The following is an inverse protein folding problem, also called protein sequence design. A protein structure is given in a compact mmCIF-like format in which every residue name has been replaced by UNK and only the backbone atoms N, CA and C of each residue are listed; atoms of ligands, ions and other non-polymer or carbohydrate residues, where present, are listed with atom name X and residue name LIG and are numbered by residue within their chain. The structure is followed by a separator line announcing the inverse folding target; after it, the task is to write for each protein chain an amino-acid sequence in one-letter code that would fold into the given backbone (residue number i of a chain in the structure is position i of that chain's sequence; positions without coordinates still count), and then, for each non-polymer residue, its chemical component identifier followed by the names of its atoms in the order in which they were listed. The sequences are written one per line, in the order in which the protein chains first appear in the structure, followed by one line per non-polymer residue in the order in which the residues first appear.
data_IF_100422013876
#
_entry.id   IF_100422013876
#
_cell.length_a   1.000
_cell.length_b   1.000
_cell.length_c   1.000
_cell.angle_alpha   90.00
_cell.angle_beta   90.00
_cell.angle_gamma   90.00
#
_symmetry.space_group_name_H-M   'P 1'
#
loop_
_entity.id
_entity.type
_entity.pdbx_description
1 polymer ?
#
# COMPACT_ATOMS: atom_id res chain seq x y z
N UNK A 1 -36.20 9.41 2.02
CA UNK A 1 -36.15 9.87 1.73
C UNK A 1 -35.06 10.75 1.08
N UNK A 2 -34.14 11.22 1.86
CA UNK A 2 -33.28 12.22 2.01
C UNK A 2 -31.85 11.53 0.70
N UNK A 3 -31.21 10.17 1.16
CA UNK A 3 -30.41 9.96 -0.34
C UNK A 3 -30.61 9.56 -0.97
N UNK A 4 -32.31 9.86 -1.17
CA UNK A 4 -32.44 9.52 -2.98
C UNK A 4 -32.55 10.63 -3.48
N UNK A 5 -32.88 12.08 -3.04
CA UNK A 5 -32.76 13.48 -3.01
C UNK A 5 -31.44 13.88 -3.56
N UNK A 6 -30.14 13.08 -3.04
CA UNK A 6 -29.09 13.33 -2.85
C UNK A 6 -28.48 13.09 -4.09
N UNK A 7 -28.76 11.64 -4.32
CA UNK A 7 -28.48 11.39 -5.59
C UNK A 7 -28.85 11.75 -6.76
N UNK A 8 -29.80 12.12 -6.85
CA UNK A 8 -30.85 13.02 -7.87
C UNK A 8 -30.06 13.93 -8.22
N UNK A 9 -29.28 14.87 -7.38
CA UNK A 9 -28.57 16.07 -7.29
C UNK A 9 -27.19 16.04 -7.78
N UNK A 10 -26.44 15.02 -6.84
CA UNK A 10 -25.06 14.51 -7.61
C UNK A 10 -25.24 13.94 -8.81
N UNK A 11 -26.58 13.05 -9.40
CA UNK A 11 -26.52 12.65 -11.19
C UNK A 11 -26.16 13.93 -12.02
N UNK A 12 -26.53 15.62 -11.53
CA UNK A 12 -26.50 16.79 -12.65
C UNK A 12 -24.80 16.39 -12.75
N UNK A 13 -24.18 16.55 -11.79
CA UNK A 13 -22.45 16.66 -11.96
C UNK A 13 -22.05 15.64 -12.14
N UNK A 14 -22.07 14.39 -12.51
CA UNK A 14 -21.68 13.14 -12.63
C UNK A 14 -21.24 11.73 -11.52
N UNK A 15 -21.55 12.91 -10.57
CA UNK A 15 -21.27 12.01 -9.03
C UNK A 15 -22.10 11.20 -8.73
N UNK A 16 -22.06 10.42 -8.34
CA UNK A 16 -22.89 9.32 -7.44
C UNK A 16 -22.42 8.68 -6.21
N UNK A 17 -23.69 8.34 -5.47
CA UNK A 17 -23.38 7.99 -4.17
C UNK A 17 -22.70 7.02 -3.92
N UNK A 18 -21.63 6.34 -3.20
CA UNK A 18 -21.06 5.24 -2.56
C UNK A 18 -21.92 4.73 -1.81
N UNK A 19 -22.77 3.14 -2.21
CA UNK A 19 -23.82 2.90 -1.12
C UNK A 19 -23.15 1.90 -0.06
N UNK A 20 -21.77 1.55 -0.06
CA UNK A 20 -20.85 0.94 1.05
C UNK A 20 -20.48 2.23 2.20
N UNK A 21 -20.15 3.77 1.23
CA UNK A 21 -19.55 4.77 2.09
C UNK A 21 -20.97 5.73 2.91
N UNK A 22 -22.35 5.45 2.39
CA UNK A 22 -22.89 6.53 2.74
C UNK A 22 -24.03 5.72 2.89
N UNK A 23 -24.64 5.74 4.83
CA UNK A 23 -25.75 5.33 4.95
C UNK A 23 -25.94 6.58 6.09
N UNK A 24 -27.19 6.53 6.71
CA UNK A 24 -27.64 7.13 7.44
C UNK A 24 -27.70 6.63 8.61
N UNK A 25 -27.53 6.92 9.64
CA UNK A 25 -26.84 6.44 11.28
C UNK A 25 -27.61 6.80 12.19
N UNK A 26 -28.64 6.55 13.63
CA UNK A 26 -28.67 6.96 14.35
C UNK A 26 -28.16 7.22 15.18
N UNK A 27 -28.33 9.29 16.08
CA UNK A 27 -26.92 9.62 16.92
C UNK A 27 -26.58 8.30 18.38
N UNK A 28 -27.20 7.99 18.49
CA UNK A 28 -27.08 6.99 19.85
C UNK A 28 -25.67 5.88 18.77
N UNK A 29 -25.52 5.61 17.64
CA UNK A 29 -24.98 4.53 17.16
C UNK A 29 -23.30 5.66 17.30
N UNK A 30 -22.96 7.05 17.07
CA UNK A 30 -22.02 7.79 16.72
C UNK A 30 -21.24 7.61 18.15
N UNK A 31 -20.68 6.45 18.61
CA UNK A 31 -19.26 6.20 19.47
C UNK A 31 -18.38 5.91 18.62
N UNK A 32 -18.33 6.18 17.88
CA UNK A 32 -16.86 6.55 16.40
C UNK A 32 -15.80 6.05 17.17
N UNK A 33 -15.61 6.52 18.34
CA UNK A 33 -14.16 6.16 19.46
C UNK A 33 -14.69 5.24 19.93
N UNK A 34 -15.52 4.64 20.40
CA UNK A 34 -15.57 3.42 21.36
C UNK A 34 -14.55 2.39 21.14
N UNK A 35 -14.18 1.73 19.75
CA UNK A 35 -12.78 0.88 20.28
C UNK A 35 -11.53 1.51 20.37
N UNK A 36 -11.18 3.32 20.20
CA UNK A 36 -10.19 3.91 20.63
C UNK A 36 -10.42 3.76 22.15
N UNK A 37 -11.04 3.92 22.67
CA UNK A 37 -11.18 3.97 24.31
C UNK A 37 -11.39 2.09 24.73
N UNK A 38 -11.57 1.60 24.70
CA UNK A 38 -11.55 -0.10 24.37
C UNK A 38 -9.66 -0.49 24.38
N UNK A 39 -9.49 0.44 23.25
CA UNK A 39 -7.52 -0.73 22.93
C UNK A 39 -6.80 0.72 24.20
N UNK A 40 -7.13 1.64 24.29
CA UNK A 40 -6.37 2.75 25.33
C UNK A 40 -6.34 2.54 26.68
N UNK A 41 -7.20 1.26 26.90
CA UNK A 41 -7.73 1.27 28.41
C UNK A 41 -6.83 -0.60 28.43
N UNK A 42 -6.74 -0.87 27.56
CA UNK A 42 -5.85 -2.17 27.09
C UNK A 42 -4.95 -2.39 28.50
N UNK A 43 -4.85 -2.91 29.45
CA UNK A 43 -4.17 -3.48 30.86
C UNK A 43 -3.04 -4.40 30.24
N UNK A 44 -1.52 -4.02 30.08
CA UNK A 44 -0.90 -4.44 30.01
C UNK A 44 -0.11 -4.70 31.30
N UNK A 45 0.12 -5.89 31.84
CA UNK A 45 0.61 -6.53 33.42
C UNK A 45 2.11 -6.21 33.70
N UNK A 46 3.07 -5.66 32.62
CA UNK A 46 4.30 -5.20 32.76
C UNK A 46 4.90 -3.82 31.56
N UNK A 47 4.49 -2.75 32.61
CA UNK A 47 4.91 -1.54 31.87
C UNK A 47 6.22 -1.24 31.55
N UNK A 48 6.71 -1.88 32.30
CA UNK A 48 8.10 -1.43 31.64
C UNK A 48 8.62 -2.20 30.75
N UNK A 49 8.21 -3.18 30.22
CA UNK A 49 8.95 -4.38 29.17
C UNK A 49 7.85 -5.21 28.80
N UNK A 50 7.08 -5.23 27.90
CA UNK A 50 5.63 -6.09 27.51
C UNK A 50 6.23 -7.01 26.64
N UNK A 51 6.09 -8.27 27.45
CA UNK A 51 5.96 -9.51 27.14
C UNK A 51 5.62 -10.30 26.16
N UNK A 52 5.81 -11.38 25.86
CA UNK A 52 5.04 -11.88 24.10
C UNK A 52 3.39 -12.04 24.41
N UNK A 53 3.09 -12.93 25.37
CA UNK A 53 2.06 -13.27 25.90
C UNK A 53 0.67 -11.45 25.61
N UNK A 54 1.49 -10.42 26.49
CA UNK A 54 0.96 -9.54 25.84
C UNK A 54 0.57 -8.64 24.55
N UNK A 55 1.72 -8.63 23.98
CA UNK A 55 1.55 -8.23 22.72
C UNK A 55 0.57 -9.32 21.97
N UNK A 56 0.58 -10.64 22.03
CA UNK A 56 -0.56 -11.44 21.25
C UNK A 56 -1.73 -11.03 21.56
N UNK A 57 -1.92 -10.98 22.78
CA UNK A 57 -3.01 -10.79 23.29
C UNK A 57 -3.75 -9.73 22.85
N UNK A 58 -3.04 -8.33 22.65
CA UNK A 58 -3.40 -6.98 22.36
C UNK A 58 -3.67 -7.13 20.64
N UNK A 59 -2.74 -7.66 20.33
CA UNK A 59 -2.95 -7.81 18.66
C UNK A 59 -4.13 -8.63 18.04
N UNK A 60 -4.38 -9.81 19.18
CA UNK A 60 -5.48 -10.86 18.60
C UNK A 60 -6.18 -9.42 19.33
N UNK A 61 -6.94 -9.40 19.90
CA UNK A 61 -8.06 -8.31 20.72
C UNK A 61 -8.03 -6.73 20.13
N UNK A 62 -7.01 -6.48 19.20
CA UNK A 62 -7.13 -5.27 17.69
C UNK A 62 -7.79 -5.84 16.67
N UNK A 63 -7.56 -6.96 16.31
CA UNK A 63 -7.86 -7.62 15.22
C UNK A 63 -8.98 -8.26 15.26
N UNK A 64 -9.60 -8.88 16.51
CA UNK A 64 -11.91 -8.84 17.00
C UNK A 64 -12.11 -7.64 16.81
N UNK A 65 -11.54 -6.23 17.04
CA UNK A 65 -12.32 -5.28 17.38
C UNK A 65 -12.37 -4.77 15.85
N UNK A 66 -11.13 -4.34 14.95
CA UNK A 66 -11.08 -4.15 13.61
C UNK A 66 -12.20 -5.28 12.78
N UNK A 67 -12.49 -6.20 13.26
CA UNK A 67 -13.79 -6.88 12.52
C UNK A 67 -14.76 -6.86 13.20
N UNK A 68 -15.19 -6.38 14.12
CA UNK A 68 -16.05 -5.71 14.90
C UNK A 68 -16.60 -4.09 14.45
N UNK A 69 -16.01 -3.73 14.32
CA UNK A 69 -16.72 -2.45 14.10
C UNK A 69 -16.49 -2.23 12.20
N UNK A 70 -15.79 -2.88 11.52
CA UNK A 70 -14.89 -2.89 10.16
C UNK A 70 -14.51 -1.68 9.96
N UNK A 71 -13.45 -1.46 10.82
CA UNK A 71 -12.66 -0.51 10.22
C UNK A 71 -11.51 -0.57 10.58
N UNK A 72 -10.44 -0.33 9.31
CA UNK A 72 -9.79 -0.48 8.89
C UNK A 72 -8.00 0.49 10.16
N UNK A 73 -8.93 1.80 10.69
CA UNK A 73 -8.42 2.45 11.65
C UNK A 73 -8.05 1.83 12.97
N UNK A 74 -8.46 0.85 13.39
CA UNK A 74 -8.39 -0.34 14.18
C UNK A 74 -6.74 -0.67 14.58
N UNK A 75 -6.42 -1.67 13.46
CA UNK A 75 -5.23 -1.71 13.44
C UNK A 75 -4.44 -1.01 13.08
N UNK A 76 -4.22 0.16 12.55
CA UNK A 76 -3.48 1.44 12.10
C UNK A 76 -3.18 1.83 13.41
N UNK A 77 -4.06 2.05 14.78
CA UNK A 77 -3.93 2.43 15.99
C UNK A 77 -2.98 1.41 16.91
N UNK A 78 -3.18 0.46 16.57
CA UNK A 78 -2.88 -0.52 17.67
C UNK A 78 -1.23 -0.71 17.46
N UNK A 79 -0.75 -0.69 16.12
CA UNK A 79 0.35 -0.76 15.08
C UNK A 79 1.33 0.72 16.14
N UNK A 80 0.67 1.43 16.13
CA UNK A 80 1.26 2.51 16.25
C UNK A 80 0.98 2.74 17.76
N UNK A 81 0.17 2.27 18.92
CA UNK A 81 0.50 2.10 20.30
C UNK A 81 1.57 0.88 20.86
N UNK A 82 1.70 0.08 20.14
CA UNK A 82 2.63 -1.15 20.19
C UNK A 82 4.33 -0.75 19.88
N UNK A 83 4.50 0.05 18.75
CA UNK A 83 5.74 0.65 18.16
C UNK A 83 6.22 1.53 19.06
N UNK A 84 5.72 2.60 20.14
CA UNK A 84 5.94 3.52 21.12
C UNK A 84 6.24 2.55 22.48
N UNK A 85 5.86 1.65 22.75
CA UNK A 85 6.34 0.87 23.61
C UNK A 85 7.56 -0.48 23.63
N UNK A 86 8.43 -0.11 24.96
CA UNK A 86 9.23 -1.43 25.16
C UNK A 86 9.08 -2.43 25.21
N UNK A 87 9.37 -3.48 24.23
CA UNK A 87 9.01 -4.96 23.64
C UNK A 87 10.13 -5.18 24.05
N UNK A 88 9.83 -7.30 25.22
CA UNK A 88 11.19 -8.03 24.88
C UNK A 88 11.64 -8.05 23.37
N UNK A 89 12.69 -9.01 23.51
CA UNK A 89 13.00 -9.20 21.97
C UNK A 89 12.34 -10.14 21.33
N UNK A 90 11.74 -11.26 22.13
CA UNK A 90 10.62 -12.11 21.82
C UNK A 90 8.83 -11.29 21.78
N UNK A 91 8.30 -10.69 22.02
CA UNK A 91 7.16 -9.88 21.78
C UNK A 91 7.67 -9.04 20.49
N UNK A 92 8.77 -8.32 20.40
CA UNK A 92 9.36 -7.10 19.43
C UNK A 92 9.31 -8.22 17.74
N UNK A 93 9.84 -9.61 17.83
CA UNK A 93 9.87 -10.48 16.95
C UNK A 93 8.20 -11.30 16.37
N UNK A 94 7.75 -11.08 17.47
CA UNK A 94 6.13 -11.95 17.25
C UNK A 94 5.88 -10.58 16.65
N UNK A 95 5.61 -9.10 17.24
CA UNK A 95 4.76 -7.98 16.36
C UNK A 95 5.75 -7.67 15.38
N UNK A 96 6.62 -7.89 14.46
CA UNK A 96 7.00 -7.64 13.75
C UNK A 96 6.69 -8.72 12.49
N UNK A 97 6.37 -9.95 12.76
CA UNK A 97 5.83 -11.14 12.09
C UNK A 97 4.62 -11.17 12.28
N UNK A 98 4.20 -10.70 12.93
CA UNK A 98 2.09 -9.99 12.64
C UNK A 98 1.80 -9.51 12.24
N UNK A 99 2.56 -8.38 12.11
CA UNK A 99 1.66 -7.06 11.35
C UNK A 99 2.38 -7.32 9.80
N UNK A 100 3.92 -7.72 9.59
CA UNK A 100 3.73 -8.02 7.71
C UNK A 100 2.68 -9.21 7.82
N UNK A 101 2.54 -10.10 8.45
CA UNK A 101 1.64 -11.06 8.07
C UNK A 101 -0.15 -10.67 7.60
N UNK A 102 -0.23 -9.73 8.45
CA UNK A 102 -1.59 -8.64 8.71
C UNK A 102 -2.00 -7.98 7.00
N UNK A 103 -0.26 -7.41 7.17
CA UNK A 103 0.05 -6.28 5.62
C UNK A 103 -0.01 -7.47 4.30
N UNK A 104 0.12 -8.91 4.42
CA UNK A 104 -0.14 -9.12 2.96
C UNK A 104 -1.42 -9.66 2.38
N UNK A 105 -2.20 -9.69 3.88
CA UNK A 105 -3.99 -9.64 3.61
C UNK A 105 -4.55 -7.84 3.46
N UNK A 106 -3.98 -6.97 4.16
CA UNK A 106 -4.41 -5.95 4.15
C UNK A 106 -3.88 -4.47 4.15
N UNK A 107 -2.99 -4.46 2.20
CA UNK A 107 -2.09 -3.62 1.63
C UNK A 107 -2.28 -1.99 2.45
N UNK A 108 -3.80 -1.60 2.77
CA UNK A 108 -3.47 -0.37 3.77
C UNK A 108 -2.87 -0.08 5.17
N UNK A 109 -2.87 -1.17 5.63
CA UNK A 109 -1.64 -1.32 6.47
C UNK A 109 0.40 -0.81 5.93
N UNK A 110 0.69 -1.09 3.94
CA UNK A 110 1.72 -0.96 4.05
C UNK A 110 2.38 0.34 4.22
N UNK A 111 1.98 1.39 4.06
CA UNK A 111 2.52 2.54 4.39
C UNK A 111 3.12 2.83 5.62
N UNK A 112 2.04 1.50 6.88
CA UNK A 112 3.07 1.93 8.75
C UNK A 112 4.55 1.15 8.85
N UNK A 113 4.74 0.42 7.57
CA UNK A 113 5.71 -0.75 7.77
C UNK A 113 6.81 0.05 7.89
N UNK A 114 7.04 0.80 6.96
CA UNK A 114 8.42 1.58 7.63
C UNK A 114 8.76 2.37 8.49
N UNK A 115 7.83 3.08 9.33
CA UNK A 115 8.29 3.56 10.06
C UNK A 115 7.70 2.75 11.58
N UNK A 116 7.10 1.95 11.57
CA UNK A 116 6.63 1.29 12.69
C UNK A 116 6.68 -0.17 12.69
N UNK A 117 7.63 -0.61 12.02
CA UNK A 117 7.72 -1.98 11.79
C UNK A 117 8.75 -2.54 11.59
N UNK A 118 9.43 -1.86 10.10
CA UNK A 118 11.13 -1.92 9.80
C UNK A 118 11.79 -1.34 11.02
N UNK A 119 11.78 0.00 11.31
CA UNK A 119 12.29 -0.20 12.67
C UNK A 119 12.80 -0.47 13.60
N UNK A 120 11.53 -1.47 13.99
CA UNK A 120 11.55 -2.57 15.37
C UNK A 120 12.35 -3.99 15.06
N UNK A 121 12.54 -4.04 13.91
CA UNK A 121 13.19 -5.49 13.49
C UNK A 121 14.36 -5.69 13.51
N UNK A 122 14.97 -6.33 14.21
CA UNK A 122 16.12 -7.34 14.67
C UNK A 122 16.78 -7.16 13.28
N UNK A 123 16.50 -6.80 12.12
CA UNK A 123 17.06 -6.36 10.74
C UNK A 123 17.69 -7.62 10.48
N UNK A 124 17.39 -8.70 9.25
CA UNK A 124 17.49 -9.20 8.15
C UNK A 124 17.46 -9.67 7.41
N UNK A 125 18.14 -8.86 5.84
CA UNK A 125 17.28 -8.84 4.74
C UNK A 125 17.08 -10.15 4.46
N UNK A 126 16.75 -11.32 4.71
CA UNK A 126 15.99 -12.28 4.23
C UNK A 126 14.90 -12.28 4.88
N UNK A 127 14.58 -11.57 6.02
CA UNK A 127 13.24 -11.68 6.28
C UNK A 127 12.46 -10.57 5.68
N UNK A 128 12.91 -9.72 5.34
CA UNK A 128 12.34 -8.75 4.29
C UNK A 128 11.93 -9.30 3.02
N UNK A 129 12.97 -9.81 2.28
CA UNK A 129 13.02 -10.66 1.26
C UNK A 129 11.87 -12.18 1.52
N UNK A 130 11.75 -12.53 2.19
CA UNK A 130 10.70 -13.61 2.55
C UNK A 130 9.19 -12.81 2.53
N UNK A 131 9.29 -11.80 3.20
CA UNK A 131 7.99 -10.83 3.70
C UNK A 131 7.41 -10.72 1.95
N UNK A 132 8.95 -9.11 0.95
CA UNK A 132 8.27 -9.54 -0.28
C UNK A 132 8.13 -9.85 -1.06
N UNK A 133 8.26 -11.28 -0.95
CA UNK A 133 8.01 -12.64 -2.40
C UNK A 133 6.75 -13.08 -2.01
N UNK A 134 6.24 -12.98 -0.63
CA UNK A 134 4.67 -13.30 -0.26
C UNK A 134 3.82 -12.09 -0.58
N UNK A 135 4.31 -10.67 -0.41
CA UNK A 135 3.65 -10.06 -0.55
C UNK A 135 3.31 -9.20 -2.04
N UNK A 136 4.23 -9.56 -2.51
CA UNK A 136 4.29 -9.64 -4.29
C UNK A 136 3.46 -10.86 -4.65
N UNK A 137 3.51 -12.10 -4.22
CA UNK A 137 2.59 -13.01 -5.20
C UNK A 137 0.87 -12.82 -4.74
N UNK A 138 1.15 -12.71 -3.58
CA UNK A 138 -0.34 -12.15 -3.31
C UNK A 138 -1.12 -10.90 -3.71
N UNK A 139 -0.22 -9.56 -4.11
CA UNK A 139 -0.92 -8.63 -5.11
C UNK A 139 -0.98 -8.91 -6.17
N UNK A 140 -0.02 -9.64 -7.26
CA UNK A 140 -0.32 -10.43 -8.47
C UNK A 140 -1.42 -10.82 -8.91
N UNK A 141 -1.47 -12.41 -7.31
CA UNK A 141 -3.09 -12.99 -7.62
C UNK A 141 -4.72 -12.36 -7.20
N UNK A 142 -3.92 -11.26 -6.67
CA UNK A 142 -4.87 -10.13 -6.58
C UNK A 142 -5.51 -9.40 -7.49
N UNK A 143 -4.69 -9.09 -8.27
CA UNK A 143 -4.65 -7.76 -9.01
C UNK A 143 -4.15 -6.37 -8.28
N UNK A 144 -3.98 -6.39 -7.55
CA UNK A 144 -3.32 -5.08 -6.36
C UNK A 144 -2.55 -4.24 -6.91
N UNK A 145 -2.80 -3.51 -7.19
CA UNK A 145 -1.17 -2.49 -8.43
C UNK A 145 -0.88 -1.56 -6.20
N UNK A 146 -1.53 -1.56 -5.64
CA UNK A 146 -0.67 -0.71 -4.54
C UNK A 146 0.00 -2.35 -3.23
N UNK A 147 -0.24 -3.27 -3.64
CA UNK A 147 1.07 -3.94 -2.97
C UNK A 147 1.78 -4.46 -3.91
N UNK A 148 1.67 -4.46 -4.81
CA UNK A 148 2.80 -4.61 -5.60
C UNK A 148 3.46 -3.54 -5.77
N UNK A 149 3.14 -2.08 -6.19
CA UNK A 149 3.93 -0.57 -5.45
C UNK A 149 4.85 -0.60 -4.49
N UNK A 150 4.40 -1.37 -3.41
CA UNK A 150 4.40 -0.99 -2.03
C UNK A 150 6.15 -2.45 -2.16
N UNK A 151 5.72 -2.97 -2.59
CA UNK A 151 7.06 -4.45 -2.72
C UNK A 151 8.02 -3.77 -3.38
N UNK A 152 7.81 -3.43 -4.54
CA UNK A 152 8.86 -2.54 -5.15
C UNK A 152 9.64 -1.19 -4.40
N UNK A 153 8.80 -0.75 -3.89
CA UNK A 153 9.17 0.91 -3.04
C UNK A 153 10.33 -0.10 -1.70
N UNK A 154 9.98 -0.97 -1.40
CA UNK A 154 10.47 -1.36 -0.24
C UNK A 154 11.63 -2.24 -0.42
N UNK A 155 11.94 -3.50 -2.04
CA UNK A 155 12.90 -3.67 -2.39
C UNK A 155 13.98 -2.56 -2.72
N UNK A 156 13.63 -1.65 -3.11
CA UNK A 156 14.48 0.00 -3.82
C UNK A 156 14.77 0.28 -2.63
N UNK A 157 14.03 0.66 -1.68
CA UNK A 157 14.72 1.64 -0.42
C UNK A 157 15.54 0.83 0.85
N UNK A 158 15.29 -0.73 1.02
CA UNK A 158 16.16 -1.41 1.57
C UNK A 158 17.56 -2.11 0.93
N UNK A 159 17.42 -2.10 -0.28
CA UNK A 159 18.26 -2.48 -1.35
C UNK A 159 18.30 -4.14 -1.28
N UNK A 160 16.87 -4.78 -0.95
CA UNK A 160 16.74 -6.27 -1.62
C UNK A 160 16.67 -6.59 -2.77
N UNK A 161 16.72 -6.95 -3.39
CA UNK A 161 16.76 -8.34 -4.86
C UNK A 161 15.52 -9.27 -4.93
N UNK A 162 14.34 -8.37 -5.27
CA UNK A 162 13.19 -9.67 -5.67
C UNK A 162 13.74 -10.09 -7.07
N UNK A 163 13.34 -11.48 -7.52
CA UNK A 163 13.38 -12.21 -8.77
C UNK A 163 11.86 -11.77 -9.81
N UNK A 164 12.15 -10.90 -10.41
CA UNK A 164 10.76 -10.47 -11.44
C UNK A 164 10.84 -11.41 -12.70
N UNK A 165 10.16 -12.85 -12.46
CA UNK A 165 10.40 -13.86 -14.03
C UNK A 165 9.40 -12.75 -15.19
N UNK A 166 9.71 -13.16 -16.04
CA UNK A 166 8.71 -12.41 -17.18
C UNK A 166 7.14 -13.05 -17.52
N UNK A 167 6.86 -13.99 -17.01
CA UNK A 167 5.26 -14.08 -16.45
C UNK A 167 4.80 -12.81 -15.12
N UNK A 168 5.52 -13.09 -14.47
CA UNK A 168 5.15 -11.72 -13.29
C UNK A 168 5.04 -10.65 -13.82
N UNK A 169 6.22 -9.94 -14.97
CA UNK A 169 6.34 -8.35 -15.70
C UNK A 169 4.77 -8.17 -15.97
N UNK A 170 4.46 -9.56 -17.46
CA UNK A 170 2.89 -9.69 -17.60
C UNK A 170 1.86 -9.09 -16.81
N UNK A 171 1.65 -9.93 -15.83
CA UNK A 171 0.53 -10.01 -14.63
C UNK A 171 0.96 -8.52 -14.22
N UNK A 172 1.84 -7.68 -14.09
CA UNK A 172 2.04 -6.41 -13.46
C UNK A 172 1.51 -5.63 -14.36
N UNK A 173 1.39 -5.40 -15.72
CA UNK A 173 1.15 -4.89 -16.57
C UNK A 173 -0.18 -5.13 -16.68
N UNK A 174 -0.89 -5.97 -16.74
CA UNK A 174 -2.03 -6.31 -16.85
C UNK A 174 -3.49 -5.69 -15.93
N UNK A 175 -2.13 -5.22 -14.62
CA UNK A 175 -2.95 -4.35 -13.63
C UNK A 175 -3.22 -3.35 -13.95
N UNK A 176 -2.90 -2.52 -14.98
CA UNK A 176 -3.22 -1.19 -15.79
C UNK A 176 -2.97 -0.09 -14.31
N UNK A 177 -2.29 -0.28 -13.72
CA UNK A 177 -1.92 0.40 -12.39
C UNK A 177 -0.56 1.47 -12.37
N UNK A 178 -1.02 2.49 -12.65
CA UNK A 178 0.22 3.82 -13.33
C UNK A 178 1.50 3.39 -12.19
N UNK A 179 0.95 3.45 -10.50
CA UNK A 179 2.19 3.34 -10.27
C UNK A 179 3.27 2.10 -9.87
N UNK A 180 2.08 1.11 -9.99
CA UNK A 180 2.54 -0.08 -9.61
C UNK A 180 3.18 -0.92 -10.98
N UNK A 181 3.18 -0.12 -12.09
CA UNK A 181 4.07 0.08 -13.43
C UNK A 181 5.12 0.44 -13.52
N UNK A 182 5.19 1.80 -12.78
CA UNK A 182 6.02 2.72 -12.91
C UNK A 182 7.13 2.49 -12.31
N UNK A 183 6.90 1.95 -10.93
CA UNK A 183 7.63 1.31 -9.75
C UNK A 183 8.43 0.28 -9.98
N UNK A 184 7.98 -0.98 -10.89
CA UNK A 184 8.03 -2.11 -11.46
C UNK A 184 9.15 -1.65 -12.39
N UNK A 185 9.02 -0.97 -13.31
CA UNK A 185 9.59 -0.57 -14.47
C UNK A 185 11.29 0.11 -14.01
N UNK A 186 11.11 0.96 -12.96
CA UNK A 186 12.06 1.93 -12.11
C UNK A 186 13.08 0.94 -11.23
N UNK A 187 12.65 -0.15 -11.02
CA UNK A 187 13.32 -1.43 -10.43
C UNK A 187 14.04 -2.20 -11.16
N UNK A 188 13.17 -2.57 -12.24
CA UNK A 188 14.12 -3.38 -13.55
C UNK A 188 14.71 -2.75 -14.14
N UNK A 189 14.90 -1.77 -14.14
CA UNK A 189 15.94 -0.54 -14.30
C UNK A 189 17.41 -0.32 -13.92
N UNK A 190 17.49 -0.59 -12.27
CA UNK A 190 17.66 -0.39 -11.22
C UNK A 190 19.03 -1.60 -11.35
N UNK A 191 17.80 -2.56 -11.33
CA UNK A 191 18.85 -3.94 -11.21
C UNK A 191 19.34 -4.58 -12.81
N UNK A 192 19.47 -3.56 -13.27
CA UNK A 192 20.12 -3.63 -15.12
C UNK A 192 19.72 -4.41 -16.02
N UNK A 193 18.14 -4.87 -15.84
CA UNK A 193 17.04 -5.63 -16.29
C UNK A 193 15.88 -4.85 -17.27
N UNK A 194 16.32 -3.51 -17.98
CA UNK A 194 14.86 -2.84 -18.32
C UNK A 194 14.31 -3.68 -19.45
N UNK A 195 13.11 -4.06 -19.28
CA UNK A 195 12.19 -4.92 -20.12
C UNK A 195 11.32 -4.26 -21.23
N UNK A 196 11.88 -4.57 -22.31
CA UNK A 196 11.12 -4.43 -23.47
C UNK A 196 9.87 -3.99 -23.53
N UNK A 197 8.81 -5.25 -22.59
CA UNK A 197 7.45 -5.24 -22.18
C UNK A 197 6.56 -3.93 -22.05
N UNK A 198 7.68 -3.29 -20.72
CA UNK A 198 6.96 -1.91 -20.05
C UNK A 198 7.27 -1.27 -21.20
N UNK A 199 8.35 -0.73 -22.38
CA UNK A 199 7.82 -0.04 -23.67
C UNK A 199 6.89 -0.19 -24.45
N UNK A 200 6.32 -1.54 -24.68
CA UNK A 200 5.75 -1.68 -25.65
C UNK A 200 4.42 -1.83 -25.16
N UNK A 201 3.82 -1.55 -23.99
CA UNK A 201 2.94 -1.28 -22.95
C UNK A 201 2.71 0.26 -23.23
N UNK A 202 4.04 1.30 -22.97
CA UNK A 202 3.78 2.41 -23.26
C UNK A 202 3.83 3.10 -24.12
N UNK A 203 4.06 2.62 -25.67
CA UNK A 203 3.49 3.06 -26.41
C UNK A 203 2.24 2.18 -27.15
N UNK A 204 1.38 1.17 -26.66
CA UNK A 204 0.15 0.71 -27.08
C UNK A 204 -0.51 1.96 -25.92
N UNK A 205 0.18 2.54 -24.94
CA UNK A 205 -1.15 3.91 -24.33
C UNK A 205 -1.27 5.27 -25.05
N UNK A 206 0.45 5.39 -25.66
CA UNK A 206 0.42 6.35 -26.33
C UNK A 206 -0.57 6.62 -27.82
N UNK A 207 -0.98 5.49 -28.10
CA UNK A 207 -1.95 5.06 -29.47
C UNK A 207 -3.04 5.03 -29.23
N UNK A 208 -3.70 4.73 -27.88
CA UNK A 208 -4.73 5.21 -27.05
C UNK A 208 -5.43 6.84 -26.80
N UNK A 209 -6.72 6.81 -25.76
CA UNK A 209 -7.19 7.95 -25.82
C UNK A 209 -6.09 8.73 -25.26
N UNK A 210 -6.67 10.43 -25.15
CA UNK A 210 -5.82 11.04 -24.38
C UNK A 210 -6.12 10.73 -23.09
N UNK A 211 -7.32 10.90 -22.66
CA UNK A 211 -7.75 10.49 -20.64
C UNK A 211 -6.65 9.02 -20.61
N UNK A 212 -6.64 8.51 -21.09
CA UNK A 212 -5.97 7.00 -21.19
C UNK A 212 -4.43 7.53 -20.54
N UNK A 213 -3.64 8.07 -21.88
CA UNK A 213 -2.32 9.07 -21.60
C UNK A 213 -2.30 9.91 -20.45
N UNK A 214 -3.13 10.61 -20.03
CA UNK A 214 -3.03 11.18 -18.77
C UNK A 214 -3.36 10.28 -17.61
N UNK A 215 -3.82 9.49 -17.36
CA UNK A 215 -4.22 8.52 -16.41
C UNK A 215 -2.63 7.83 -16.16
N UNK A 216 -1.85 7.31 -17.34
CA UNK A 216 -0.71 7.17 -17.27
C UNK A 216 0.55 7.85 -17.55
N UNK A 217 0.58 9.37 -16.87
CA UNK A 217 1.77 10.24 -17.67
C UNK A 217 2.71 9.83 -16.82
N UNK A 218 2.86 9.71 -15.69
CA UNK A 218 4.21 9.43 -14.76
C UNK A 218 4.94 8.05 -15.02
N UNK A 219 4.12 7.14 -15.56
CA UNK A 219 4.40 5.57 -16.39
C UNK A 219 4.83 6.68 -17.96
N UNK A 220 4.03 6.88 -18.41
CA UNK A 220 4.88 7.42 -19.93
C UNK A 220 6.04 7.52 -19.91
N UNK A 221 6.10 8.81 -18.80
CA UNK A 221 7.16 10.12 -18.56
C UNK A 221 8.46 9.22 -18.01
N UNK A 222 8.38 8.68 -17.46
CA UNK A 222 9.84 7.26 -16.77
C UNK A 222 9.79 6.30 -17.93
N UNK A 223 9.22 5.55 -18.82
CA UNK A 223 9.63 4.73 -19.93
C UNK A 223 9.77 5.36 -21.21
N UNK A 224 9.05 6.17 -21.64
CA UNK A 224 9.36 6.44 -22.64
C UNK A 224 10.85 7.85 -23.54
N UNK A 225 11.08 7.61 -24.10
CA UNK A 225 12.52 9.09 -24.87
C UNK A 225 11.02 9.86 -24.63
N UNK A 226 12.21 11.15 -25.02
CA UNK A 226 11.46 12.60 -25.16
C UNK A 226 10.94 12.29 -26.37
N UNK A 227 11.14 12.00 -27.86
CA UNK A 227 11.10 11.89 -29.11
C UNK A 227 9.59 11.34 -29.10
N UNK A 228 9.27 10.31 -28.36
CA UNK A 228 8.01 9.47 -28.68
C UNK A 228 6.78 10.17 -27.62
N UNK A 229 7.17 11.16 -26.54
CA UNK A 229 5.63 11.85 -26.38
C UNK A 229 5.69 12.87 -27.14
N UNK A 230 3.91 12.55 -26.75
CA UNK A 230 3.03 13.67 -27.66
C UNK A 230 3.16 15.13 -26.63
N UNK A 231 2.94 15.34 -25.35
CA UNK A 231 2.60 15.89 -24.77
C UNK A 231 3.58 17.07 -24.41
N UNK A 232 3.68 18.22 -24.45
CA UNK A 232 4.30 18.98 -24.52
C UNK A 232 5.10 19.24 -22.59
N UNK A 233 4.04 19.44 -22.01
CA UNK A 233 4.67 19.60 -20.46
C UNK A 233 5.42 18.10 -19.99
N UNK A 234 5.20 16.98 -20.60
CA UNK A 234 5.97 16.04 -20.38
C UNK A 234 7.73 15.97 -21.03
N UNK A 235 7.54 16.55 -22.02
CA UNK A 235 8.68 16.92 -22.79
C UNK A 235 9.84 17.72 -21.75
N UNK A 236 9.01 18.92 -21.33
CA UNK A 236 9.33 19.67 -20.51
C UNK A 236 9.85 19.35 -19.44
N UNK A 237 9.51 18.69 -18.75
CA UNK A 237 9.99 17.96 -17.39
C UNK A 237 11.07 16.88 -17.81
N UNK A 238 11.54 16.59 -18.77
CA UNK A 238 12.30 15.54 -19.56
C UNK A 238 13.73 16.82 -19.43
N UNK A 239 13.29 17.73 -19.89
CA UNK A 239 14.58 18.67 -20.35
C UNK A 239 15.25 19.37 -19.17
N UNK A 240 14.21 19.80 -18.21
CA UNK A 240 14.66 20.26 -16.96
C UNK A 240 15.53 18.64 -15.75
N UNK A 241 15.34 17.43 -16.37
CA UNK A 241 15.98 16.59 -15.68
C UNK A 241 15.08 16.34 -14.33
N UNK A 242 13.96 16.11 -14.58
CA UNK A 242 12.92 16.10 -13.13
C UNK A 242 12.65 14.80 -12.89
N UNK A 243 13.41 14.28 -11.71
CA UNK A 243 13.25 12.89 -11.09
C UNK A 243 12.12 12.78 -10.33
N UNK A 244 10.77 11.98 -10.17
CA UNK A 244 9.40 12.11 -9.92
C UNK A 244 9.79 11.20 -8.76
N UNK A 245 10.97 10.58 -8.38
CA UNK A 245 11.12 9.47 -7.42
C UNK A 245 12.43 9.11 -6.72
N UNK A 246 12.58 9.96 -5.30
CA UNK A 246 13.92 9.79 -4.64
C UNK A 246 13.65 8.90 -4.27
N UNK A 247 13.95 7.59 -3.93
CA UNK A 247 14.24 6.32 -2.64
C UNK A 247 15.56 6.75 -2.09
#
# INVERSE_FOLDING_TARGET
MFLRQLDIELKKFELSLNAKKTKIVKTENLSHVGWINTLTQYYFPNKDEIGFNSVKSYLDYAFALSKQYDDSAVLNYAIKVLSKKKLSKRARRLYVKSIMFYSVNNFYLLPLLEEYVFSMADETKELLLEFLDVLMSRAISTGRGDGIAFSFYFALKHSVKIDIEIEKQHKILETNDCIAMTIAYKYLKESGNPTNLFRDKANEIVLNTEREQEKNWIFLYEVLPKSVLKDNFLKELKNNNIEIWKI
#
